data_IF_206907552201
#
_entry.id   IF_206907552201
#
_cell.length_a   1.000
_cell.length_b   1.000
_cell.length_c   1.000
_cell.angle_alpha   90.00
_cell.angle_beta   90.00
_cell.angle_gamma   90.00
#
_symmetry.space_group_name_H-M   'P 1'
#
loop_
_entity.id
_entity.type
_entity.pdbx_description
1 polymer ?
#
# COMPACT_ATOMS: atom_id res chain seq x y z
N UNK A 1 -1.52 -0.86 -3.04
CA UNK A 1 -1.18 0.07 -3.64
C UNK A 1 -1.52 -0.64 -5.62
N UNK A 2 -1.86 0.22 -6.62
CA UNK A 2 -2.04 -0.24 -7.65
C UNK A 2 -3.38 -1.39 -8.36
N UNK A 3 -3.64 -2.22 -7.01
CA UNK A 3 -4.52 -2.51 -7.13
C UNK A 3 -6.23 -2.34 -7.15
N UNK A 4 -6.07 -1.61 -5.81
CA UNK A 4 -7.29 -1.10 -4.94
C UNK A 4 -7.61 0.25 -5.20
N UNK A 5 -6.29 0.66 -5.56
CA UNK A 5 -5.88 2.73 -5.43
C UNK A 5 -5.01 2.91 -6.67
N UNK A 6 -4.71 4.22 -6.88
CA UNK A 6 -3.75 4.82 -7.53
C UNK A 6 -2.33 4.34 -6.70
N UNK A 7 -1.40 4.18 -7.19
CA UNK A 7 0.00 4.80 -6.74
C UNK A 7 0.59 4.54 -7.78
N UNK A 8 0.80 5.93 -8.60
CA UNK A 8 1.48 6.35 -9.41
C UNK A 8 1.06 7.99 -9.41
N UNK A 9 2.46 8.56 -9.22
CA UNK A 9 3.82 8.27 -9.50
C UNK A 9 4.79 8.04 -8.43
N UNK A 10 3.72 7.83 -6.94
CA UNK A 10 3.86 7.64 -6.09
C UNK A 10 3.18 6.93 -4.59
N UNK A 11 3.76 6.29 -4.47
CA UNK A 11 2.92 5.50 -3.18
C UNK A 11 2.09 6.70 -2.27
N UNK A 12 0.95 6.38 -2.02
CA UNK A 12 0.49 7.30 -1.04
C UNK A 12 1.05 7.49 0.41
N UNK A 13 1.27 6.32 0.91
CA UNK A 13 1.91 6.55 2.26
C UNK A 13 3.44 7.07 2.05
N UNK A 14 4.41 7.03 1.22
CA UNK A 14 5.71 7.81 1.19
C UNK A 14 4.96 9.51 0.84
N UNK A 15 4.10 9.56 0.27
CA UNK A 15 3.88 10.84 0.36
C UNK A 15 3.20 11.44 1.47
N UNK A 16 2.64 10.46 2.36
CA UNK A 16 2.05 10.94 3.85
C UNK A 16 3.13 10.94 4.72
N UNK A 17 4.40 10.37 4.32
CA UNK A 17 5.69 10.27 5.26
C UNK A 17 6.79 11.66 4.79
N UNK A 18 6.37 12.21 3.35
CA UNK A 18 6.78 13.14 3.10
C UNK A 18 6.31 14.19 3.26
N UNK A 19 5.40 14.50 3.74
CA UNK A 19 4.55 16.04 4.29
C UNK A 19 4.61 15.70 6.21
N UNK A 20 4.88 14.24 6.39
CA UNK A 20 5.07 14.43 7.91
C UNK A 20 6.33 15.14 8.05
N UNK A 21 7.44 14.90 7.25
CA UNK A 21 9.00 15.20 7.30
C UNK A 21 8.70 16.72 7.72
N UNK A 22 7.86 17.37 6.86
CA UNK A 22 8.26 18.72 6.83
C UNK A 22 7.34 19.70 7.82
N UNK A 23 6.38 18.92 8.49
CA UNK A 23 5.81 18.96 9.65
C UNK A 23 6.82 18.85 10.69
N UNK A 24 7.11 17.84 11.13
CA UNK A 24 8.13 17.65 12.25
C UNK A 24 9.65 18.26 11.75
N UNK A 25 10.06 18.51 10.56
CA UNK A 25 11.94 19.71 10.51
C UNK A 25 11.81 20.57 11.10
N UNK A 26 10.86 21.48 12.05
CA UNK A 26 11.26 22.40 13.14
C UNK A 26 11.78 22.21 14.36
N UNK A 27 11.11 19.97 14.46
CA UNK A 27 11.65 19.71 15.75
C UNK A 27 13.10 19.01 15.30
N UNK A 28 13.40 18.98 14.14
CA UNK A 28 14.60 18.23 13.70
C UNK A 28 15.63 19.30 12.99
N UNK A 29 16.15 19.95 13.76
CA UNK A 29 17.37 20.52 12.98
C UNK A 29 18.01 20.06 12.24
N UNK A 30 19.09 19.17 12.63
CA UNK A 30 19.68 17.94 12.29
C UNK A 30 19.10 17.42 10.57
N UNK A 31 17.80 17.39 10.31
CA UNK A 31 17.76 16.85 8.70
C UNK A 31 17.71 18.43 7.97
N UNK A 32 17.97 19.26 8.10
CA UNK A 32 18.06 20.46 7.47
C UNK A 32 20.20 20.07 6.73
N UNK A 33 20.88 19.23 6.97
CA UNK A 33 21.83 18.57 6.51
C UNK A 33 22.19 17.26 6.59
N UNK A 34 21.51 16.44 6.81
CA UNK A 34 21.47 14.83 7.04
C UNK A 34 20.35 14.34 6.32
N UNK A 35 20.93 13.55 4.90
CA UNK A 35 19.97 13.08 3.92
C UNK A 35 19.46 11.59 4.48
N UNK A 36 18.95 11.55 3.89
CA UNK A 36 17.68 11.93 3.06
C UNK A 36 17.25 13.08 2.81
N UNK A 37 16.67 13.57 4.32
CA UNK A 37 15.72 14.71 5.25
C UNK A 37 15.87 15.91 4.10
N UNK A 38 17.32 16.47 3.97
CA UNK A 38 18.05 17.46 3.76
C UNK A 38 17.22 17.93 1.90
N UNK A 39 17.18 16.80 1.14
CA UNK A 39 16.79 16.65 -0.02
C UNK A 39 15.44 16.77 -0.24
N UNK A 40 14.96 16.11 0.75
CA UNK A 40 13.28 16.28 0.77
C UNK A 40 12.78 17.66 1.07
N UNK A 41 13.50 18.32 2.08
CA UNK A 41 13.20 19.66 2.46
C UNK A 41 13.45 20.88 1.52
N UNK A 42 14.00 20.21 1.06
CA UNK A 42 14.31 20.87 -0.23
C UNK A 42 13.63 20.78 -1.57
N UNK A 43 12.90 20.06 -1.57
CA UNK A 43 12.16 19.53 -2.67
C UNK A 43 12.97 19.04 -3.48
N UNK A 44 14.02 18.45 -3.56
CA UNK A 44 14.69 17.55 -4.48
C UNK A 44 14.54 16.03 -4.89
N UNK A 45 13.62 15.50 -5.21
CA UNK A 45 13.04 14.33 -5.46
C UNK A 45 13.79 13.98 -6.03
N UNK A 46 14.77 14.23 -7.09
CA UNK A 46 15.74 13.11 -7.84
C UNK A 46 16.75 12.67 -6.82
N UNK A 47 17.58 13.29 -5.97
CA UNK A 47 18.37 13.15 -4.97
C UNK A 47 17.96 11.77 -3.84
N UNK A 48 16.47 12.48 -3.50
CA UNK A 48 15.23 11.32 -2.83
C UNK A 48 15.23 10.37 -3.52
N UNK A 49 15.07 9.90 -4.96
CA UNK A 49 14.40 9.07 -5.58
C UNK A 49 16.46 8.00 -5.41
N UNK A 50 17.60 8.94 -5.75
CA UNK A 50 18.51 7.91 -5.86
C UNK A 50 18.68 7.61 -4.22
N UNK A 51 18.62 7.89 -3.55
CA UNK A 51 18.42 7.20 -2.28
C UNK A 51 18.17 5.91 -1.83
N UNK A 52 17.23 5.53 -3.35
CA UNK A 52 16.46 4.61 -3.55
C UNK A 52 15.40 4.14 -2.23
N UNK A 53 15.26 2.58 -2.39
CA UNK A 53 14.32 2.24 -1.06
C UNK A 53 14.88 2.24 0.02
N UNK A 54 16.12 2.52 0.71
CA UNK A 54 16.91 2.61 2.02
C UNK A 54 16.76 3.84 2.31
N UNK A 55 16.63 4.92 1.59
CA UNK A 55 16.19 6.30 1.99
C UNK A 55 14.71 6.65 2.13
N UNK A 56 13.72 5.96 1.24
CA UNK A 56 12.55 5.86 1.66
C UNK A 56 12.08 5.25 2.70
N UNK A 57 12.40 4.20 3.25
CA UNK A 57 12.48 3.13 4.51
C UNK A 57 12.88 4.68 5.87
N UNK A 58 13.88 5.41 6.07
CA UNK A 58 14.39 5.80 6.87
C UNK A 58 13.49 6.93 6.72
N UNK A 59 12.95 7.79 5.52
CA UNK A 59 11.90 8.83 5.65
C UNK A 59 10.57 8.34 6.35
N UNK A 60 10.15 7.03 6.02
CA UNK A 60 8.93 6.66 6.72
C UNK A 60 9.43 6.27 8.20
N UNK A 61 10.44 5.58 8.54
CA UNK A 61 10.59 5.33 9.93
C UNK A 61 10.45 6.61 10.82
N UNK A 62 11.00 7.32 10.36
CA UNK A 62 11.40 8.73 10.72
C UNK A 62 10.18 9.68 10.97
N UNK A 63 9.08 9.32 10.34
CA UNK A 63 8.24 10.16 9.70
C UNK A 63 6.95 10.25 11.24
N UNK A 64 7.10 9.03 11.77
CA UNK A 64 5.95 8.50 12.45
C UNK A 64 6.34 7.27 14.00
N UNK A 65 7.62 7.02 14.22
CA UNK A 65 8.37 6.41 15.19
C UNK A 65 8.22 7.11 16.64
N UNK A 66 7.92 6.12 17.38
CA UNK A 66 8.15 6.92 19.42
C UNK A 66 6.75 7.33 19.22
N UNK A 67 5.34 7.61 18.94
CA UNK A 67 4.21 8.04 18.84
C UNK A 67 3.42 6.61 19.18
N UNK A 68 2.35 7.08 20.24
CA UNK A 68 1.61 5.85 19.93
C UNK A 68 0.63 5.89 19.09
N UNK A 69 0.33 4.53 18.91
CA UNK A 69 -0.69 3.86 17.79
C UNK A 69 -2.38 4.96 17.05
N UNK A 70 -2.58 5.77 18.69
CA UNK A 70 -3.90 6.12 18.26
C UNK A 70 -3.81 7.13 17.60
N UNK A 71 -1.82 8.18 18.42
CA UNK A 71 -1.54 9.32 17.87
C UNK A 71 -1.38 8.84 15.96
N UNK A 72 -0.96 7.81 16.05
CA UNK A 72 -0.68 7.77 14.60
C UNK A 72 -1.66 7.50 13.02
N UNK A 73 -3.10 6.98 14.04
CA UNK A 73 -4.35 6.79 13.24
C UNK A 73 -4.65 8.61 13.41
N UNK A 74 -4.85 8.84 13.90
CA UNK A 74 -5.00 10.15 13.96
C UNK A 74 -4.24 11.37 12.63
N UNK A 75 -2.95 10.94 12.49
CA UNK A 75 -1.98 11.40 12.15
C UNK A 75 -2.78 11.34 10.06
N UNK A 76 -2.60 10.10 10.09
CA UNK A 76 -3.50 9.46 9.06
C UNK A 76 -4.58 9.95 8.69
N UNK A 77 -5.61 10.13 9.33
CA UNK A 77 -6.95 10.32 9.31
C UNK A 77 -7.25 11.75 8.82
N UNK A 78 -6.37 12.28 9.51
CA UNK A 78 -6.70 13.98 9.27
C UNK A 78 -5.62 14.15 8.00
N UNK A 79 -4.64 13.79 7.48
CA UNK A 79 -4.15 13.96 5.80
C UNK A 79 -4.87 12.97 5.40
N UNK A 80 -5.17 11.76 5.46
CA UNK A 80 -6.31 11.70 4.21
C UNK A 80 -7.72 11.75 4.00
N UNK A 81 -7.60 13.26 5.20
CA UNK A 81 -9.02 14.07 5.00
C UNK A 81 -8.70 15.30 3.77
N UNK A 82 -7.60 15.78 3.64
CA UNK A 82 -7.23 16.84 3.05
C UNK A 82 -6.36 16.55 1.79
N UNK A 83 -5.29 15.60 1.90
CA UNK A 83 -4.44 15.79 0.93
C UNK A 83 -4.94 15.26 -0.64
N UNK A 84 -4.65 15.88 -1.22
CA UNK A 84 -4.90 15.54 -2.86
C UNK A 84 -4.17 15.19 -3.93
N UNK A 85 -4.35 14.33 -4.88
CA UNK A 85 -3.94 13.87 -5.97
C UNK A 85 -3.52 15.08 -6.97
N UNK A 86 -2.26 14.89 -7.71
CA UNK A 86 -2.39 16.76 -8.34
C UNK A 86 -2.20 15.96 -9.54
N UNK A 87 -2.77 15.22 -10.14
CA UNK A 87 -3.06 14.66 -11.19
C UNK A 87 -4.76 14.87 -11.54
N UNK A 88 -5.20 14.07 -10.44
CA UNK A 88 -6.62 13.63 -10.98
C UNK A 88 -7.78 14.56 -10.03
N UNK A 89 -7.06 15.43 -9.27
CA UNK A 89 -7.43 16.20 -8.43
C UNK A 89 -8.47 15.66 -7.12
N UNK A 90 -8.58 14.34 -7.38
CA UNK A 90 -9.38 13.74 -5.69
C UNK A 90 -8.93 14.00 -4.37
N UNK A 91 -9.27 13.47 -3.38
CA UNK A 91 -8.59 13.17 -2.10
C UNK A 91 -7.92 11.45 -2.53
N UNK A 92 -6.57 11.24 -1.97
CA UNK A 92 -6.00 10.04 -2.24
C UNK A 92 -6.48 8.97 -1.58
N UNK A 93 -7.73 9.27 -0.86
CA UNK A 93 -8.49 8.47 -0.56
C UNK A 93 -10.21 7.41 -1.10
N UNK A 94 -10.23 8.76 -2.19
CA UNK A 94 -10.98 8.53 -3.14
C UNK A 94 -10.78 8.25 -4.64
N UNK A 95 -9.24 8.32 -4.96
CA UNK A 95 -8.56 7.62 -5.81
C UNK A 95 -8.52 6.08 -6.24
N UNK A 96 -9.71 5.60 -5.63
CA UNK A 96 -9.94 4.09 -5.43
C UNK A 96 -10.64 3.62 -7.04
N UNK A 97 -10.66 2.08 -7.19
CA UNK A 97 -11.26 1.82 -8.38
C UNK A 97 -12.20 1.31 -8.39
N UNK A 98 -13.21 1.67 -8.87
CA UNK A 98 -14.65 1.40 -8.82
C UNK A 98 -14.89 -0.34 -9.40
N UNK A 99 -14.02 -0.30 -10.47
CA UNK A 99 -14.41 -1.89 -11.19
C UNK A 99 -14.16 -3.29 -9.71
N UNK A 100 -13.27 -2.48 -8.85
CA UNK A 100 -12.69 -3.27 -7.36
C UNK A 100 -13.41 -3.36 -6.43
N UNK A 101 -14.16 -1.81 -6.26
CA UNK A 101 -14.99 -1.84 -5.27
C UNK A 101 -16.09 -3.08 -5.40
N UNK A 102 -16.87 -2.74 -7.14
CA UNK A 102 -18.03 -3.94 -7.70
C UNK A 102 -17.16 -5.53 -6.93
N UNK A 103 -16.19 -5.73 -7.65
CA UNK A 103 -15.11 -7.04 -7.22
C UNK A 103 -15.38 -7.27 -6.01
N UNK A 104 -15.09 -6.29 -5.05
CA UNK A 104 -14.81 -6.91 -3.45
C UNK A 104 -16.50 -6.95 -3.41
N UNK A 105 -17.65 -5.86 -3.64
CA UNK A 105 -19.21 -6.35 -2.95
C UNK A 105 -19.50 -7.65 -3.50
N UNK A 106 -19.38 -7.96 -4.72
CA UNK A 106 -19.67 -9.35 -5.64
C UNK A 106 -19.42 -10.21 -4.98
N UNK A 107 -17.86 -10.54 -4.64
CA UNK A 107 -17.46 -11.28 -3.69
C UNK A 107 -18.38 -11.61 -2.24
N UNK A 108 -18.24 -10.57 -1.43
CA UNK A 108 -19.07 -10.55 -0.05
C UNK A 108 -20.15 -10.84 -0.42
N UNK A 109 -20.87 -10.61 -1.87
CA UNK A 109 -22.37 -11.34 -1.80
C UNK A 109 -22.32 -12.59 -1.82
N UNK A 110 -21.49 -13.38 -2.00
CA UNK A 110 -20.82 -14.84 -2.27
C UNK A 110 -20.16 -15.12 -1.43
N UNK A 111 -20.35 -14.48 -0.24
CA UNK A 111 -19.76 -15.23 1.10
C UNK A 111 -18.13 -15.70 1.18
N UNK A 112 -17.17 -14.44 0.83
CA UNK A 112 -15.99 -14.67 0.31
C UNK A 112 -16.14 -13.63 1.32
N UNK A 113 -14.66 -13.91 2.31
CA UNK A 113 -13.72 -13.34 3.29
C UNK A 113 -13.13 -12.23 2.24
N UNK A 114 -13.18 -10.83 2.45
CA UNK A 114 -11.82 -9.87 1.38
C UNK A 114 -10.84 -9.54 2.41
N UNK A 115 -9.32 -9.66 1.97
CA UNK A 115 -8.27 -9.09 2.76
C UNK A 115 -7.79 -8.03 1.87
N UNK A 116 -7.14 -7.65 2.52
CA UNK A 116 -6.00 -6.89 1.98
C UNK A 116 -4.89 -7.15 2.16
N UNK A 117 -3.36 -7.19 1.37
CA UNK A 117 -2.28 -7.74 1.73
C UNK A 117 -1.07 -7.42 0.82
N UNK A 118 -0.50 -5.82 1.70
CA UNK A 118 0.01 -4.88 1.18
C UNK A 118 1.25 -4.62 1.86
N UNK A 119 2.40 -4.24 0.41
CA UNK A 119 3.91 -3.54 1.43
C UNK A 119 3.91 -2.66 1.89
N UNK A 120 2.66 -1.61 2.26
CA UNK A 120 2.30 -0.72 2.62
C UNK A 120 2.40 -0.70 4.27
N UNK A 121 1.93 -0.02 5.07
CA UNK A 121 2.22 0.10 6.40
C UNK A 121 0.73 -0.57 6.88
N UNK A 122 0.51 -1.60 7.57
CA UNK A 122 -0.81 -1.88 8.12
C UNK A 122 -1.62 -0.87 9.11
N UNK A 123 -0.84 0.03 9.54
CA UNK A 123 -1.94 1.00 10.82
C UNK A 123 -1.70 2.10 9.58
N UNK A 124 -1.29 2.38 8.55
CA UNK A 124 -1.25 3.29 7.42
C UNK A 124 -3.05 3.33 6.74
N UNK A 125 -3.13 1.67 6.28
CA UNK A 125 -3.97 1.43 5.50
C UNK A 125 -5.44 1.47 6.39
N UNK A 126 -5.22 0.78 7.70
CA UNK A 126 -6.42 0.54 8.39
C UNK A 126 -7.71 1.62 8.85
N UNK A 127 -7.17 3.01 9.10
CA UNK A 127 -7.90 3.61 9.22
C UNK A 127 -9.08 4.39 7.54
N UNK A 128 -9.19 3.79 6.80
CA UNK A 128 -9.54 4.27 5.67
C UNK A 128 -10.59 2.93 5.09
N UNK A 129 -9.66 1.55 5.54
CA UNK A 129 -9.97 0.70 4.90
C UNK A 129 -11.82 0.10 5.02
N UNK A 130 -12.28 -0.06 5.87
CA UNK A 130 -13.90 -0.13 6.10
C UNK A 130 -14.47 1.09 5.50
N UNK A 131 -13.75 1.87 5.49
CA UNK A 131 -14.99 3.29 4.82
C UNK A 131 -14.76 2.68 3.27
N UNK A 132 -13.63 3.08 2.89
CA UNK A 132 -13.57 2.72 1.59
C UNK A 132 -13.91 1.47 1.01
N UNK A 133 -13.18 0.34 1.31
CA UNK A 133 -13.61 -0.87 0.87
C UNK A 133 -14.62 -2.08 1.02
N UNK A 134 -15.17 -1.69 2.62
CA UNK A 134 -15.69 -2.44 3.58
C UNK A 134 -14.68 -3.67 4.10
N UNK A 135 -13.73 -3.71 4.06
CA UNK A 135 -12.45 -4.72 4.38
C UNK A 135 -12.18 -3.97 6.26
N UNK A 136 -13.04 -4.57 7.38
CA UNK A 136 -12.09 -4.28 8.66
C UNK A 136 -10.86 -4.07 9.27
N UNK A 137 -10.45 -3.41 9.79
CA UNK A 137 -9.06 -3.36 10.23
C UNK A 137 -8.28 -4.63 10.73
N UNK A 138 -9.22 -5.83 10.95
CA UNK A 138 -9.03 -7.67 11.14
C UNK A 138 -8.61 -8.02 9.94
N UNK A 139 -8.92 -7.89 9.04
CA UNK A 139 -9.02 -8.08 7.15
C UNK A 139 -7.43 -7.46 6.51
N UNK A 140 -7.04 -6.75 7.09
CA UNK A 140 -5.49 -5.90 6.77
C UNK A 140 -4.22 -6.68 7.26
N UNK A 141 -3.84 -7.01 6.04
CA UNK A 141 -2.22 -7.28 6.35
C UNK A 141 -1.48 -6.69 5.57
N UNK A 142 -0.14 -6.44 6.23
CA UNK A 142 1.12 -5.37 5.96
C UNK A 142 2.20 -5.41 6.89
N UNK A 143 3.00 -4.56 5.76
CA UNK A 143 4.58 -3.96 6.91
C UNK A 143 4.12 -3.62 8.24
N UNK A 144 4.95 -3.57 9.00
CA UNK A 144 4.74 -3.21 10.09
C UNK A 144 5.85 -2.90 11.41
N UNK A 145 6.00 -1.64 12.14
CA UNK A 145 6.79 -1.58 13.00
C UNK A 145 6.27 -2.62 14.65
N UNK A 146 7.79 -2.71 15.22
CA UNK A 146 7.63 -3.25 16.40
C UNK A 146 6.65 -2.48 17.41
N UNK A 147 5.83 -2.83 18.34
CA UNK A 147 4.79 -2.49 19.01
C UNK A 147 5.02 -2.61 20.77
N UNK A 148 5.31 -1.43 21.47
CA UNK A 148 5.48 -2.23 22.54
C UNK A 148 4.48 -1.46 23.68
N UNK A 149 3.68 -2.48 24.31
CA UNK A 149 2.51 -1.91 25.45
C UNK A 149 3.41 -1.19 26.48
N UNK A 150 2.94 0.42 26.61
CA UNK A 150 3.38 0.90 27.87
C UNK A 150 1.90 1.50 28.90
N UNK A 151 2.61 1.69 30.12
CA UNK A 151 1.56 2.27 30.64
C UNK A 151 2.51 3.38 31.24
N UNK A 152 1.89 4.73 31.37
CA UNK A 152 2.60 5.72 32.02
C UNK A 152 1.48 6.48 32.23
N UNK A 153 1.49 7.28 33.87
CA UNK A 153 0.93 8.18 34.46
C UNK A 153 -0.80 7.40 34.62
N UNK A 154 -0.95 6.11 34.74
CA UNK A 154 -2.17 5.27 34.53
C UNK A 154 -2.87 4.93 33.22
N UNK A 155 -2.02 6.39 31.83
CA UNK A 155 -2.74 5.22 30.54
C UNK A 155 -2.25 4.29 30.09
N UNK A 156 -2.56 3.45 29.55
CA UNK A 156 -1.89 2.29 28.65
C UNK A 156 -2.45 2.66 27.37
N UNK A 157 -0.89 2.64 26.70
CA UNK A 157 -0.86 2.43 25.36
C UNK A 157 0.26 1.96 24.71
N UNK A 158 -0.20 1.86 22.79
CA UNK A 158 0.65 1.04 22.36
C UNK A 158 1.63 2.09 21.47
N UNK A 159 3.10 1.73 22.22
CA UNK A 159 4.27 2.84 21.34
C UNK A 159 4.49 2.36 19.99
N UNK A 160 5.24 2.61 19.08
CA UNK A 160 5.42 2.87 17.91
C UNK A 160 6.85 2.63 17.94
N UNK A 161 7.75 1.82 17.84
CA UNK A 161 9.49 1.24 18.03
C UNK A 161 9.77 1.72 16.73
N UNK A 162 11.13 2.52 16.37
CA UNK A 162 12.05 2.64 15.55
C UNK A 162 12.43 1.44 14.74
N UNK A 163 11.63 0.39 15.12
CA UNK A 163 12.09 -1.14 14.38
C UNK A 163 10.91 -1.55 13.67
N UNK A 164 11.66 -2.09 12.18
CA UNK A 164 10.65 -2.93 11.60
C UNK A 164 10.38 -4.29 12.07
N UNK A 165 9.24 -4.71 12.15
CA UNK A 165 8.84 -5.86 12.71
C UNK A 165 8.93 -7.15 11.62
N UNK A 166 7.70 -6.56 10.74
CA UNK A 166 7.53 -7.18 9.30
C UNK A 166 7.30 -6.56 8.03
N UNK A 167 7.85 -6.87 6.98
CA UNK A 167 8.06 -6.72 5.44
C UNK A 167 7.07 -7.42 4.94
N UNK A 168 5.50 -7.13 4.43
CA UNK A 168 4.40 -7.60 3.68
C UNK A 168 4.55 -7.58 2.28
N UNK A 169 5.92 -7.82 1.37
CA UNK A 169 6.32 -7.44 0.10
C UNK A 169 7.08 -8.41 -0.45
N UNK A 170 6.78 -8.94 -1.80
CA UNK A 170 6.88 -10.17 -2.45
C UNK A 170 6.87 -11.36 -1.72
N UNK A 171 7.84 -12.41 -1.41
CA UNK A 171 8.13 -13.73 -0.73
C UNK A 171 7.25 -13.49 1.20
N UNK A 172 7.46 -12.29 1.18
CA UNK A 172 6.67 -11.68 2.55
C UNK A 172 5.29 -11.73 2.36
N UNK A 173 4.50 -11.79 1.28
CA UNK A 173 2.81 -11.80 1.27
C UNK A 173 2.71 -13.20 1.49
N UNK A 174 3.09 -14.03 1.01
CA UNK A 174 2.86 -15.32 1.63
C UNK A 174 2.45 -15.89 2.83
N UNK A 175 3.82 -15.07 3.73
CA UNK A 175 4.25 -15.24 4.89
C UNK A 175 3.30 -14.49 5.60
N UNK A 176 3.00 -13.48 5.62
CA UNK A 176 2.03 -12.61 6.21
C UNK A 176 0.28 -13.33 6.09
N UNK A 177 0.69 -13.50 5.04
CA UNK A 177 -0.79 -14.51 4.87
C UNK A 177 -1.17 -15.56 5.85
N UNK A 178 -0.01 -16.43 5.77
CA UNK A 178 -0.26 -17.72 6.82
C UNK A 178 0.36 -17.00 8.69
N UNK A 179 0.72 -15.51 8.84
CA UNK A 179 0.82 -15.55 10.24
C UNK A 179 -0.25 -15.03 10.24
N UNK A 180 -0.89 -14.16 9.46
CA UNK A 180 -2.04 -13.19 9.96
C UNK A 180 -3.30 -13.82 9.87
N UNK A 181 -4.06 -14.55 8.66
CA UNK A 181 -5.05 -15.26 7.74
C UNK A 181 -4.73 -17.02 8.63
N UNK A 182 -4.58 -16.98 8.70
CA UNK A 182 -3.99 -18.79 8.94
C UNK A 182 -4.34 -19.53 7.39
N UNK A 183 -5.08 -19.09 6.34
CA UNK A 183 -5.86 -19.83 5.57
C UNK A 183 -5.31 -19.27 3.69
N UNK A 184 -5.21 -20.45 3.79
CA UNK A 184 -4.35 -20.30 1.79
C UNK A 184 -5.70 -19.95 0.82
N UNK A 185 -5.38 -18.37 0.57
CA UNK A 185 -6.42 -17.87 -0.60
C UNK A 185 -6.99 -18.72 -1.71
N UNK A 186 -8.41 -18.95 -1.88
CA UNK A 186 -8.81 -19.31 -3.02
C UNK A 186 -8.68 -18.23 -4.37
N UNK A 187 -8.46 -16.53 -4.08
CA UNK A 187 -8.33 -16.40 -5.20
C UNK A 187 -7.00 -15.08 -4.66
N UNK A 188 -6.08 -14.23 -5.75
CA UNK A 188 -5.40 -13.32 -5.27
C UNK A 188 -5.69 -12.45 -6.54
N UNK A 189 -5.36 -11.11 -6.16
CA UNK A 189 -5.55 -9.84 -7.28
C UNK A 189 -4.42 -8.84 -6.83
N UNK A 190 -3.47 -8.95 -7.62
CA UNK A 190 -2.00 -8.25 -7.81
C UNK A 190 -2.06 -6.75 -8.47
N UNK A 191 -0.65 -5.93 -9.00
CA UNK A 191 -0.57 -5.09 -10.25
C UNK A 191 0.91 -5.50 -10.46
N UNK A 192 1.73 -5.95 -9.88
CA UNK A 192 3.14 -5.70 -9.48
C UNK A 192 3.81 -7.06 -9.54
N UNK A 193 5.23 -7.43 -9.90
CA UNK A 193 6.11 -8.77 -10.02
C UNK A 193 5.92 -8.48 -8.04
N UNK A 194 5.80 -7.85 -7.43
CA UNK A 194 5.79 -8.23 -5.69
C UNK A 194 4.20 -9.10 -5.70
N UNK A 195 3.72 -9.08 -6.43
CA UNK A 195 2.59 -9.89 -5.78
C UNK A 195 2.64 -11.47 -6.53
N UNK A 196 3.63 -11.67 -7.23
CA UNK A 196 3.94 -13.04 -8.27
C UNK A 196 3.81 -14.05 -6.79
N UNK A 197 4.65 -14.12 -5.89
CA UNK A 197 4.61 -15.19 -4.71
C UNK A 197 3.50 -15.29 -3.57
N UNK A 198 2.57 -13.67 -3.47
CA UNK A 198 1.40 -14.45 -3.28
C UNK A 198 0.20 -15.14 -3.63
N UNK A 199 0.43 -14.72 -5.35
CA UNK A 199 -0.60 -15.68 -6.27
C UNK A 199 0.10 -16.77 -6.85
N UNK A 200 0.99 -17.24 -6.57
CA UNK A 200 1.76 -18.40 -7.05
C UNK A 200 0.87 -19.16 -5.28
N UNK A 201 1.65 -18.51 -4.18
CA UNK A 201 0.84 -19.37 -3.01
C UNK A 201 -0.78 -19.68 -3.68
N UNK A 202 -1.30 -18.64 -3.60
CA UNK A 202 -3.05 -18.78 -3.66
C UNK A 202 -3.02 -20.23 -5.04
N UNK A 203 -2.28 -20.27 -6.02
CA UNK A 203 -2.46 -21.32 -7.08
C UNK A 203 -2.09 -22.92 -6.70
N UNK A 204 -1.06 -22.61 -5.97
CA UNK A 204 -0.49 -23.69 -5.29
C UNK A 204 -1.21 -24.90 -4.51
N UNK A 205 -2.27 -24.34 -3.82
CA UNK A 205 -3.92 -24.93 -3.34
C UNK A 205 -4.82 -25.93 -4.20
N UNK A 206 -4.79 -26.80 -3.61
CA UNK A 206 -5.98 -27.82 -4.10
C UNK A 206 -7.40 -27.01 -4.78
N UNK A 207 -7.80 -27.18 -5.63
CA UNK A 207 -8.95 -27.13 -6.23
C UNK A 207 -9.22 -25.72 -7.22
N UNK A 208 -9.84 -25.53 -7.40
CA UNK A 208 -10.38 -24.04 -8.20
C UNK A 208 -9.82 -23.00 -7.56
N UNK A 209 -8.96 -22.47 -8.37
CA UNK A 209 -7.74 -21.21 -7.77
C UNK A 209 -7.98 -19.85 -8.82
N UNK A 210 -7.63 -18.62 -8.17
CA UNK A 210 -7.50 -17.81 -9.33
C UNK A 210 -6.88 -16.49 -8.75
N UNK A 211 -5.98 -16.06 -9.64
CA UNK A 211 -4.75 -15.81 -9.78
C UNK A 211 -4.48 -14.13 -10.85
N UNK A 212 -4.92 -13.10 -10.20
CA UNK A 212 -5.11 -11.64 -11.36
C UNK A 212 -4.17 -10.94 -10.78
N UNK A 213 -3.94 -9.88 -11.94
CA UNK A 213 -3.25 -8.52 -11.56
C UNK A 213 -3.79 -7.61 -12.80
N UNK A 214 -3.55 -6.35 -12.07
CA UNK A 214 -4.32 -4.88 -13.37
C UNK A 214 -3.00 -4.70 -13.97
N UNK A 215 -3.52 -4.84 -15.14
CA UNK A 215 -2.09 -4.01 -16.13
C UNK A 215 -2.45 -2.31 -16.38
N UNK A 216 -1.94 -1.90 -15.90
CA UNK A 216 -2.44 -0.27 -15.66
C UNK A 216 -1.68 0.11 -17.63
N UNK A 217 -2.78 0.62 -18.62
CA UNK A 217 -2.55 0.49 -19.77
C UNK A 217 -3.26 2.02 -20.03
N UNK A 218 -4.24 2.31 -19.32
CA UNK A 218 -4.68 3.83 -19.76
C UNK A 218 -4.07 5.04 -19.27
N UNK A 219 -3.27 5.26 -20.00
CA UNK A 219 -2.74 6.66 -19.92
C UNK A 219 -3.90 8.11 -19.59
N UNK A 220 -5.13 7.96 -20.19
CA UNK A 220 -5.81 8.90 -20.42
C UNK A 220 -7.39 8.84 -19.07
N UNK A 221 -7.66 7.85 -18.72
CA UNK A 221 -8.60 7.70 -17.53
C UNK A 221 -7.33 7.68 -16.52
N UNK A 222 -5.76 7.23 -16.37
CA UNK A 222 -5.16 6.59 -14.82
C UNK A 222 -3.96 7.36 -15.33
N UNK A 223 -3.55 5.97 -15.52
CA UNK A 223 -1.70 5.82 -15.95
C UNK A 223 -1.34 4.75 -16.81
N UNK A 224 -0.54 4.92 -17.25
CA UNK A 224 0.14 3.68 -18.60
C UNK A 224 1.85 3.68 -17.76
N UNK A 225 1.74 2.62 -17.58
CA UNK A 225 2.81 2.01 -16.90
C UNK A 225 3.14 0.35 -16.40
N UNK A 226 3.86 -0.21 -16.76
CA UNK A 226 4.68 -1.83 -16.79
C UNK A 226 5.77 -2.27 -16.37
N UNK A 227 6.59 -2.45 -16.94
CA UNK A 227 8.31 -3.16 -16.97
C UNK A 227 9.02 -2.05 -16.50
N UNK A 228 9.10 -0.24 -16.55
CA UNK A 228 10.23 -0.06 -16.99
C UNK A 228 9.45 1.34 -15.69
N UNK A 229 8.43 0.98 -15.18
CA UNK A 229 7.98 2.01 -13.66
C UNK A 229 9.02 1.85 -12.88
N UNK A 230 9.65 3.00 -11.98
CA UNK A 230 9.43 3.47 -10.72
C UNK A 230 9.00 2.76 -9.36
N UNK A 231 7.56 2.42 -9.50
CA UNK A 231 6.28 1.95 -8.42
C UNK A 231 5.37 0.94 -9.41
N UNK A 232 5.10 -0.31 -8.36
CA UNK A 232 4.42 -1.53 -9.15
C UNK A 232 4.82 -1.56 -10.71
N UNK A 233 6.00 -2.10 -10.27
CA UNK A 233 6.60 -2.49 -11.69
C UNK A 233 5.62 -3.84 -12.20
N UNK A 234 5.31 -4.14 -13.36
CA UNK A 234 4.77 -4.95 -14.33
C UNK A 234 5.75 -5.98 -15.15
N UNK A 235 6.58 -7.10 -14.85
CA UNK A 235 7.64 -7.31 -15.98
C UNK A 235 7.27 -9.00 -16.10
N UNK A 236 8.10 -9.26 -15.17
CA UNK A 236 8.01 -10.83 -14.95
C UNK A 236 6.56 -11.50 -14.94
N UNK A 237 5.86 -11.22 -14.17
CA UNK A 237 4.91 -11.69 -14.46
C UNK A 237 3.46 -11.54 -15.64
N UNK A 238 4.12 -10.72 -16.66
CA UNK A 238 3.14 -10.34 -17.42
C UNK A 238 4.18 -11.73 -18.84
N UNK A 239 4.88 -12.13 -18.32
CA UNK A 239 5.65 -13.25 -19.13
C UNK A 239 5.92 -14.62 -19.05
N UNK A 240 5.14 -14.34 -17.54
CA UNK A 240 4.73 -15.56 -16.93
C UNK A 240 3.13 -16.03 -17.01
N UNK A 241 2.43 -15.39 -17.13
CA UNK A 241 0.89 -15.26 -16.79
C UNK A 241 0.58 -16.19 -17.78
N UNK A 242 0.81 -16.11 -19.10
CA UNK A 242 0.00 -17.70 -19.94
C UNK A 242 0.50 -18.96 -19.06
N UNK A 243 1.83 -19.11 -19.41
CA UNK A 243 2.36 -20.54 -18.26
C UNK A 243 1.50 -20.69 -17.10
N UNK A 244 1.37 -19.95 -15.97
CA UNK A 244 0.79 -19.87 -15.16
C UNK A 244 -0.69 -19.82 -14.94
N UNK A 245 -1.25 -19.53 -15.97
CA UNK A 245 -2.84 -19.25 -16.31
C UNK A 245 -3.36 -18.07 -15.03
N UNK A 246 -2.73 -17.05 -15.25
CA UNK A 246 -3.04 -16.03 -14.33
C UNK A 246 -3.64 -14.91 -15.56
N UNK A 247 -4.33 -13.96 -15.08
CA UNK A 247 -5.02 -13.01 -15.93
C UNK A 247 -4.72 -11.64 -15.96
N UNK A 248 -4.63 -11.28 -16.47
CA UNK A 248 -4.25 -9.74 -16.57
C UNK A 248 -5.24 -9.13 -17.43
N UNK A 249 -5.43 -8.10 -16.61
CA UNK A 249 -7.03 -7.37 -16.37
C UNK A 249 -6.70 -5.85 -17.24
N UNK A 250 -6.86 -5.30 -18.79
CA UNK A 250 -6.56 -4.95 -19.05
C UNK A 250 -7.32 -3.23 -18.76
N UNK A 251 -6.42 -2.44 -18.20
CA UNK A 251 -7.75 -1.32 -17.73
C UNK A 251 -8.23 -0.48 -18.59
N UNK A 252 -7.65 -0.10 -19.63
CA UNK A 252 -7.97 0.81 -20.88
C UNK A 252 -9.22 0.00 -21.41
N UNK A 253 -9.17 -1.67 -21.64
CA UNK A 253 -9.94 -2.47 -22.44
C UNK A 253 -11.19 -3.17 -21.56
N UNK A 254 -11.00 -3.51 -20.73
CA UNK A 254 -11.99 -3.91 -19.53
C UNK A 254 -12.37 -3.44 -18.59
N UNK A 255 -11.97 -2.10 -18.25
CA UNK A 255 -12.67 -1.19 -17.17
C UNK A 255 -13.74 -0.31 -18.14
N UNK A 256 -14.80 -0.51 -17.89
CA UNK A 256 -15.78 1.08 -18.48
C UNK A 256 -15.65 2.14 -18.26
N UNK A 257 -15.49 2.04 -16.31
CA UNK A 257 -14.84 3.54 -15.62
C UNK A 257 -14.22 3.39 -14.62
N UNK A 258 -12.86 3.65 -14.49
CA UNK A 258 -11.68 3.54 -13.21
C UNK A 258 -11.87 4.10 -11.79
N UNK A 259 -12.55 5.44 -11.46
CA UNK A 259 -12.92 5.84 -10.55
C UNK A 259 -14.36 5.90 -10.83
N UNK A 260 -14.77 6.17 -9.02
CA UNK A 260 -16.22 6.43 -8.60
C UNK A 260 -16.66 7.41 -9.51
N UNK A 261 -18.03 7.87 -9.67
CA UNK A 261 -18.86 9.17 -9.97
C UNK A 261 -18.78 10.28 -8.88
#
# INVERSE_FOLDING_TARGET
DGTLWVEYPMYTQVLFAFDRIKTLAPQHPEWKTTQPFKALLAGDMKTVGASGMKGVTEIVMASHAGMTGDEFEQEVTKWLATARHPKLGCLYKECIYQPQLELLAYLRANEFKTFIVSGGGIQFMRPMTMKAYGIPPWQVVGSSIVSEFKTKDGKSDIIRMPKIDFIDDKAGKPVGIYGHIGVRPILAFGNADADMQMIEYTRAGEGRRLGLFVHHTDADREYAYDRKSHVGVLDKALDQAKANDWIIVDMKKDWRSVFPD
#
